data_IF_458388903381
#
_entry.id   IF_458388903381
#
_cell.length_a   1.000
_cell.length_b   1.000
_cell.length_c   1.000
_cell.angle_alpha   90.00
_cell.angle_beta   90.00
_cell.angle_gamma   90.00
#
_symmetry.space_group_name_H-M   'P 1'
#
loop_
_entity.id
_entity.type
_entity.pdbx_description
1 polymer ?
#
# COMPACT_ATOMS: atom_id res chain seq x y z
N UNK A 1 1.32 -21.84 2.01
CA UNK A 1 1.05 -20.68 0.54
C UNK A 1 -0.19 -20.63 0.53
N UNK A 2 -0.52 -18.77 1.16
CA UNK A 2 -1.70 -18.29 0.99
C UNK A 2 -1.23 -16.92 0.43
N UNK A 3 -1.56 -16.48 -0.92
CA UNK A 3 -1.10 -15.66 -1.78
C UNK A 3 -2.29 -15.00 -2.15
N UNK A 4 -2.13 -13.84 -2.62
CA UNK A 4 -3.01 -12.96 -3.20
C UNK A 4 -3.15 -13.24 -4.61
N UNK A 5 -4.04 -13.87 -5.94
CA UNK A 5 -3.67 -14.14 -7.29
C UNK A 5 -3.40 -12.04 -7.83
N UNK A 6 -2.08 -13.17 -8.59
CA UNK A 6 -2.04 -11.36 -8.87
C UNK A 6 -2.80 -11.15 -10.41
N UNK A 7 -3.93 -12.33 -10.80
CA UNK A 7 -5.33 -11.27 -11.73
C UNK A 7 -6.39 -10.58 -10.48
N UNK A 8 -5.96 -10.38 -9.65
CA UNK A 8 -6.78 -10.10 -8.56
C UNK A 8 -7.22 -8.64 -8.67
N UNK A 9 -8.31 -7.74 -8.51
CA UNK A 9 -8.63 -6.37 -8.97
C UNK A 9 -7.57 -5.50 -8.01
N UNK A 10 -7.35 -5.87 -6.83
CA UNK A 10 -6.43 -5.71 -5.36
C UNK A 10 -4.51 -5.59 -6.75
N UNK A 11 -4.32 -6.58 -7.21
CA UNK A 11 -3.18 -6.51 -7.58
C UNK A 11 -3.33 -5.03 -8.95
N UNK A 12 -4.21 -5.21 -9.80
CA UNK A 12 -4.06 -4.72 -10.65
C UNK A 12 -4.04 -3.24 -10.31
N UNK A 13 -4.95 -2.78 -9.04
CA UNK A 13 -4.70 -1.38 -8.59
C UNK A 13 -3.87 -1.33 -8.03
N UNK A 14 -3.12 -2.10 -7.83
CA UNK A 14 -1.84 -1.41 -7.15
C UNK A 14 -0.78 -1.78 -8.22
N UNK A 15 -0.60 -1.86 -9.61
CA UNK A 15 -0.22 -1.40 -10.56
C UNK A 15 -0.40 0.22 -10.87
N UNK A 16 -1.16 0.87 -10.68
CA UNK A 16 -1.43 2.90 -11.08
C UNK A 16 -0.25 3.47 -10.45
N UNK A 17 0.59 2.72 -9.28
CA UNK A 17 1.65 3.30 -8.48
C UNK A 17 2.67 3.64 -9.13
N UNK A 18 3.07 4.55 -9.20
CA UNK A 18 4.82 4.87 -10.14
C UNK A 18 5.70 5.16 -9.04
N UNK A 19 5.53 5.22 -7.68
CA UNK A 19 6.39 5.09 -6.39
C UNK A 19 6.62 6.63 -6.29
N UNK A 20 6.03 7.86 -6.73
CA UNK A 20 6.57 8.83 -7.08
C UNK A 20 6.76 9.87 -5.35
N UNK A 21 5.82 9.36 -4.84
CA UNK A 21 6.12 9.27 -3.12
C UNK A 21 5.35 11.16 -2.82
N UNK A 22 4.42 11.01 -3.92
CA UNK A 22 3.48 12.71 -3.13
C UNK A 22 2.67 12.29 -2.50
N UNK A 23 2.16 11.29 -1.93
CA UNK A 23 1.19 10.66 -1.11
C UNK A 23 1.76 10.61 0.43
N UNK A 24 3.45 10.50 0.41
CA UNK A 24 4.20 10.64 1.76
C UNK A 24 3.21 11.66 2.79
N UNK A 25 3.64 12.72 2.22
CA UNK A 25 2.92 14.38 2.65
C UNK A 25 1.73 14.26 3.30
N UNK A 26 0.85 13.57 2.50
CA UNK A 26 -0.76 13.35 2.66
C UNK A 26 -1.19 12.29 3.77
N UNK A 27 -0.20 11.57 4.31
CA UNK A 27 -0.38 10.22 5.16
C UNK A 27 0.16 10.46 6.58
N UNK A 28 -0.96 10.44 7.63
CA UNK A 28 -0.58 11.04 9.04
C UNK A 28 0.00 10.32 9.55
N UNK A 29 0.30 8.42 9.48
CA UNK A 29 0.84 7.33 10.00
C UNK A 29 2.36 7.67 9.03
N UNK A 30 2.59 8.01 8.37
CA UNK A 30 3.43 7.95 7.69
C UNK A 30 4.56 9.53 8.51
N UNK A 31 3.62 10.30 8.49
CA UNK A 31 4.36 11.56 9.26
C UNK A 31 4.79 11.23 10.72
N UNK A 32 3.79 10.27 10.88
CA UNK A 32 4.12 10.48 12.71
C UNK A 32 5.36 9.38 12.89
N UNK A 33 5.47 8.13 11.81
CA UNK A 33 6.29 6.63 12.41
C UNK A 33 7.47 7.12 11.76
N UNK A 34 7.91 7.95 9.81
CA UNK A 34 8.67 8.07 9.40
C UNK A 34 9.18 6.77 8.88
N UNK A 35 8.30 5.22 9.04
CA UNK A 35 8.87 4.11 8.05
C UNK A 35 7.72 4.39 6.71
N UNK A 36 9.01 4.26 5.82
CA UNK A 36 8.31 4.26 4.53
C UNK A 36 7.34 2.72 3.99
N UNK A 37 7.61 1.63 4.97
CA UNK A 37 6.16 0.61 5.26
C UNK A 37 5.02 1.17 5.40
N UNK A 38 4.72 2.01 6.46
CA UNK A 38 3.58 2.68 6.70
C UNK A 38 3.27 4.04 6.14
N UNK A 39 3.82 4.12 4.70
CA UNK A 39 3.09 5.32 3.74
C UNK A 39 2.35 4.66 3.08
N UNK A 40 1.24 5.32 2.09
CA UNK A 40 0.56 4.73 1.19
C UNK A 40 1.12 4.25 0.08
N UNK A 41 2.06 4.23 -0.57
CA UNK A 41 3.27 3.96 -1.60
C UNK A 41 4.11 2.97 -0.86
N UNK A 42 4.62 2.93 0.64
CA UNK A 42 4.83 1.57 0.75
C UNK A 42 4.23 0.47 1.04
N UNK A 43 2.87 0.27 1.51
CA UNK A 43 1.88 -0.46 1.79
C UNK A 43 1.26 -1.10 0.18
N UNK A 44 1.12 -0.44 -0.99
CA UNK A 44 0.76 -0.61 -2.22
C UNK A 44 1.90 -1.59 -2.66
N UNK A 45 3.19 -1.33 -2.10
CA UNK A 45 4.51 -2.08 -2.86
C UNK A 45 4.00 -3.82 -1.56
N UNK A 46 4.04 -3.44 -0.51
CA UNK A 46 4.01 -4.93 0.40
C UNK A 46 2.95 -5.54 -0.09
N UNK A 47 1.70 -4.85 -0.64
CA UNK A 47 0.40 -5.61 -1.06
C UNK A 47 1.18 -6.20 -2.29
N UNK A 48 1.63 -5.48 -3.75
CA UNK A 48 2.14 -6.15 -4.70
C UNK A 48 2.76 -7.08 -4.32
N UNK A 49 3.98 -7.27 -3.50
CA UNK A 49 4.93 -8.48 -3.58
C UNK A 49 4.31 -9.53 -2.97
N UNK A 50 3.37 -9.19 -1.82
CA UNK A 50 2.05 -10.38 -1.28
C UNK A 50 1.71 -11.55 -2.75
N UNK A 51 1.24 -10.30 -4.03
CA UNK A 51 0.44 -10.87 -4.62
C UNK A 51 1.67 -11.55 -5.96
N UNK A 52 2.81 -10.99 -6.07
CA UNK A 52 3.75 -11.24 -7.38
C UNK A 52 4.47 -12.40 -6.33
N UNK A 53 4.23 -13.00 -5.12
CA UNK A 53 4.93 -14.43 -4.22
C UNK A 53 6.31 -13.85 -3.30
N UNK A 54 6.84 -12.54 -3.33
CA UNK A 54 8.15 -11.97 -2.85
C UNK A 54 7.95 -11.63 -1.06
N UNK A 55 6.59 -11.67 -1.29
CA UNK A 55 6.28 -11.22 0.47
C UNK A 55 5.25 -12.24 0.95
N UNK A 56 5.14 -13.06 2.27
CA UNK A 56 4.32 -13.98 2.79
C UNK A 56 3.23 -12.72 2.91
N UNK A 57 1.77 -13.36 3.38
CA UNK A 57 1.32 -12.91 4.06
C UNK A 57 0.83 -12.70 5.54
N UNK A 58 1.82 -13.89 5.86
CA UNK A 58 2.00 -13.84 6.94
C UNK A 58 3.20 -13.43 7.81
N UNK A 59 3.93 -12.51 7.01
CA UNK A 59 4.96 -11.32 7.39
C UNK A 59 4.59 -10.28 8.50
N UNK A 60 4.90 -10.74 9.88
CA UNK A 60 4.88 -9.45 10.58
C UNK A 60 4.49 -8.26 10.34
N UNK A 61 6.06 -7.65 9.77
CA UNK A 61 5.77 -6.30 9.26
C UNK A 61 4.78 -6.32 8.26
N UNK A 62 4.25 -6.79 7.42
CA UNK A 62 3.22 -6.44 6.65
C UNK A 62 2.01 -6.46 7.50
N UNK A 63 1.70 -6.70 8.68
CA UNK A 63 0.34 -6.60 9.08
C UNK A 63 0.32 -5.37 10.03
N UNK A 64 1.56 -5.47 10.80
CA UNK A 64 2.01 -4.60 11.37
C UNK A 64 2.02 -2.80 10.37
N UNK A 65 2.24 -2.97 9.19
CA UNK A 65 2.00 -1.80 8.00
C UNK A 65 0.92 -1.65 7.93
N UNK A 66 -0.02 -2.81 7.19
CA UNK A 66 -1.52 -2.91 7.21
C UNK A 66 -2.13 -2.13 8.77
N UNK A 67 -2.06 -2.62 9.81
CA UNK A 67 -2.55 -2.01 11.13
C UNK A 67 -3.03 -0.24 11.50
N UNK A 68 -1.54 -0.25 11.12
CA UNK A 68 -1.41 1.52 11.22
C UNK A 68 -1.98 2.18 10.14
N UNK A 69 -2.65 1.66 9.45
CA UNK A 69 -3.80 2.91 8.28
C UNK A 69 -4.77 2.74 8.80
N UNK A 70 -5.03 4.36 9.28
CA UNK A 70 -6.07 4.65 9.15
C UNK A 70 -7.64 4.99 8.47
N UNK A 71 -7.61 4.55 7.00
CA UNK A 71 -8.26 4.41 6.50
C UNK A 71 -8.66 5.89 5.54
N UNK A 72 -7.85 6.66 6.18
CA UNK A 72 -8.75 8.20 5.84
C UNK A 72 -8.63 8.71 4.36
N UNK A 73 -8.16 7.94 3.21
CA UNK A 73 -7.89 7.96 1.79
C UNK A 73 -7.49 9.76 1.43
N UNK A 74 -6.57 10.26 2.24
CA UNK A 74 -6.17 11.79 1.98
C UNK A 74 -4.45 11.18 0.56
N UNK A 75 -4.21 9.68 0.91
CA UNK A 75 -3.42 9.76 0.20
C UNK A 75 -4.16 9.51 -1.83
N UNK A 76 -5.12 9.22 -1.71
CA UNK A 76 -5.94 9.52 -3.01
C UNK A 76 -6.36 10.94 -3.70
N UNK A 77 -6.82 11.25 -2.74
CA UNK A 77 -6.42 13.10 -3.34
C UNK A 77 -5.06 13.69 -3.51
N UNK A 78 -4.06 12.94 -2.96
CA UNK A 78 -2.55 13.67 -3.07
C UNK A 78 -2.15 12.73 -4.33
N UNK A 79 -2.49 12.13 -5.19
CA UNK A 79 -2.00 10.86 -6.16
C UNK A 79 -2.48 11.22 -7.58
N UNK A 80 -1.24 11.86 -8.13
CA UNK A 80 -1.33 12.36 -9.88
C UNK A 80 -1.57 10.95 -10.66
N UNK A 81 -1.54 10.07 -10.26
CA UNK A 81 -1.24 9.12 -11.10
C UNK A 81 -2.96 8.38 -10.76
N UNK A 82 -3.74 9.06 -9.48
CA UNK A 82 -5.25 8.49 -9.75
C UNK A 82 -5.29 6.92 -9.09
N UNK A 83 -4.34 6.45 -8.40
CA UNK A 83 -4.21 5.40 -7.16
C UNK A 83 -5.71 5.25 -6.81
N UNK A 84 -6.60 4.35 -6.89
CA UNK A 84 -7.70 3.87 -5.90
C UNK A 84 -7.09 3.44 -4.96
N UNK A 85 -6.59 3.90 -3.86
CA UNK A 85 -5.75 2.92 -2.65
C UNK A 85 -6.95 1.85 -1.90
N UNK A 86 -8.43 2.33 -2.07
CA UNK A 86 -9.21 1.57 -1.39
C UNK A 86 -9.96 0.15 -2.21
N UNK A 87 -9.08 0.29 -3.57
CA UNK A 87 -9.55 -1.01 -4.22
C UNK A 87 -8.21 -2.36 -3.91
N UNK A 88 -7.48 -1.99 -3.30
CA UNK A 88 -5.95 -2.67 -2.62
C UNK A 88 -6.06 -3.18 -1.61
N UNK A 89 -6.48 -2.14 -0.51
CA UNK A 89 -6.77 -2.87 1.06
C UNK A 89 -7.67 -3.10 1.45
#
# INVERSE_FOLDING_TARGET
MNRIPAESSAYQHSLDCVHCGLCLAACPTYQTLGLETDSPRGRILLMRGVSEGEIQLQEPSLGEALDHCLDCRACESACPSGVQYGKIL
#
